data_IF_754670866464
#
_entry.id   IF_754670866464
#
_cell.length_a   1.000
_cell.length_b   1.000
_cell.length_c   1.000
_cell.angle_alpha   90.00
_cell.angle_beta   90.00
_cell.angle_gamma   90.00
#
_symmetry.space_group_name_H-M   'P 1'
#
loop_
_entity.id
_entity.type
_entity.pdbx_description
1 polymer ?
#
# COMPACT_ATOMS: atom_id res chain seq x y z
N UNK A 1 8.77 -14.87 13.51
CA UNK A 1 9.70 -14.86 12.44
C UNK A 1 8.74 -13.66 12.07
N UNK A 2 9.22 -12.89 11.43
CA UNK A 2 8.22 -11.85 11.22
C UNK A 2 7.91 -11.49 9.91
N UNK A 3 6.96 -12.25 9.59
CA UNK A 3 6.20 -12.52 8.60
C UNK A 3 6.20 -10.95 7.75
N UNK A 4 7.17 -10.45 7.29
CA UNK A 4 6.72 -9.25 6.38
C UNK A 4 6.75 -9.85 4.76
N UNK A 5 5.32 -10.03 4.79
CA UNK A 5 4.83 -10.44 2.98
C UNK A 5 5.99 -10.50 1.65
N UNK A 6 5.66 -11.63 0.90
CA UNK A 6 6.98 -11.57 0.11
C UNK A 6 6.50 -10.37 -0.67
N UNK A 7 8.01 -10.28 -0.40
CA UNK A 7 8.27 -8.79 -1.54
C UNK A 7 8.50 -8.88 -2.87
N UNK A 8 7.27 -8.32 -3.94
CA UNK A 8 6.57 -8.07 -5.40
C UNK A 8 7.51 -7.20 -6.35
N UNK A 9 8.21 -6.29 -5.43
CA UNK A 9 8.65 -4.95 -6.68
C UNK A 9 9.36 -4.38 -5.61
N UNK A 10 9.44 -3.23 -6.18
CA UNK A 10 10.35 -1.74 -5.47
C UNK A 10 9.78 -0.48 -6.39
N UNK A 11 9.38 0.30 -5.21
CA UNK A 11 8.95 1.85 -6.09
C UNK A 11 9.57 2.80 -4.85
N UNK A 12 10.47 3.85 -5.66
CA UNK A 12 10.88 4.61 -5.00
C UNK A 12 11.92 4.38 -4.23
N UNK A 13 12.85 3.06 -4.56
CA UNK A 13 13.93 2.52 -3.65
C UNK A 13 13.55 2.01 -2.32
N UNK A 14 12.24 1.78 -2.31
CA UNK A 14 11.37 0.94 -1.27
C UNK A 14 10.73 -0.33 -1.37
N UNK A 15 10.75 -1.32 -0.91
CA UNK A 15 9.79 -2.32 -1.12
C UNK A 15 8.66 -2.39 -1.51
N UNK A 16 7.85 -3.12 -2.44
CA UNK A 16 6.63 -3.60 -2.54
C UNK A 16 6.28 -4.63 -1.72
N UNK A 17 5.84 -5.15 -0.88
CA UNK A 17 5.45 -6.26 0.09
C UNK A 17 3.83 -6.40 -0.51
N UNK A 18 3.43 -8.16 -1.04
CA UNK A 18 2.12 -8.27 -1.82
C UNK A 18 1.74 -8.06 -0.72
N UNK A 19 1.58 -8.31 1.07
CA UNK A 19 0.65 -7.66 1.74
C UNK A 19 1.55 -7.19 3.13
N UNK A 20 0.80 -6.40 3.80
CA UNK A 20 1.30 -5.84 5.21
C UNK A 20 0.20 -5.99 6.11
N UNK A 21 0.61 -5.93 7.03
CA UNK A 21 -0.47 -6.15 8.40
C UNK A 21 -0.61 -5.27 9.22
N UNK A 22 -1.37 -4.26 9.36
CA UNK A 22 -1.42 -2.87 9.65
C UNK A 22 -3.13 -3.39 11.21
N UNK A 23 -2.49 -2.42 12.15
CA UNK A 23 -3.55 -2.70 13.48
C UNK A 23 -4.43 -4.29 13.62
N UNK A 24 -3.57 -5.33 13.65
CA UNK A 24 -4.07 -6.68 13.23
C UNK A 24 -4.65 -7.31 11.92
N UNK A 25 -4.88 -6.33 10.74
CA UNK A 25 -5.54 -6.57 9.66
C UNK A 25 -4.44 -6.80 8.52
N UNK A 26 -4.80 -7.18 7.73
CA UNK A 26 -4.28 -7.88 6.85
C UNK A 26 -4.78 -6.91 5.37
N UNK A 27 -3.65 -6.30 4.83
CA UNK A 27 -3.84 -5.35 3.79
C UNK A 27 -2.93 -6.10 2.68
N UNK A 28 -3.24 -6.13 1.26
CA UNK A 28 -3.04 -6.81 -0.19
C UNK A 28 -2.39 -5.30 -0.84
N UNK A 29 -1.43 -5.34 -1.22
CA UNK A 29 -0.74 -4.43 -2.42
C UNK A 29 -1.98 -4.76 -3.55
N UNK A 30 -2.66 -3.04 -3.85
CA UNK A 30 -3.63 -3.32 -5.23
C UNK A 30 -2.96 -2.74 -6.08
N UNK A 31 -2.33 -0.99 -5.83
CA UNK A 31 -1.45 -0.28 -7.18
C UNK A 31 -0.81 1.18 -6.24
N UNK A 32 -0.30 1.53 -6.99
CA UNK A 32 0.52 2.60 -6.93
C UNK A 32 -0.32 3.61 -6.72
N UNK A 33 -0.65 4.54 -6.15
CA UNK A 33 -1.05 6.03 -6.35
C UNK A 33 -0.41 6.80 -7.17
N UNK A 34 -1.00 7.50 -7.97
CA UNK A 34 -0.45 8.47 -8.80
C UNK A 34 -0.50 9.64 -8.74
N UNK A 35 0.70 10.16 -8.23
CA UNK A 35 1.06 11.46 -7.79
C UNK A 35 0.83 12.93 -9.12
N UNK A 36 -0.12 13.21 -8.07
CA UNK A 36 -0.71 14.65 -9.03
C UNK A 36 -0.83 15.96 -8.25
N UNK A 37 -0.76 17.16 -8.91
CA UNK A 37 -0.36 18.11 -8.26
C UNK A 37 0.24 18.58 -6.88
N UNK A 38 1.16 17.62 -7.26
CA UNK A 38 2.24 17.97 -6.03
C UNK A 38 1.77 17.05 -4.84
N UNK A 39 1.03 16.18 -4.87
CA UNK A 39 0.47 15.35 -3.81
C UNK A 39 -0.37 14.20 -4.48
N UNK A 40 -0.61 13.19 -3.39
CA UNK A 40 -1.06 12.25 -3.33
C UNK A 40 -2.54 12.18 -2.96
N UNK A 41 -3.63 12.64 -4.19
CA UNK A 41 -5.16 12.35 -3.73
C UNK A 41 -6.05 11.61 -3.31
N UNK A 42 -6.24 11.64 -2.02
CA UNK A 42 -6.54 10.87 -1.10
C UNK A 42 -8.53 10.47 -1.47
N UNK A 43 -9.12 11.19 -2.42
CA UNK A 43 -10.35 11.37 -2.33
C UNK A 43 -10.46 10.04 -3.55
N UNK A 44 -9.14 9.82 -3.71
CA UNK A 44 -9.41 8.26 -4.73
C UNK A 44 -8.78 6.99 -4.20
N UNK A 45 -9.43 6.73 -2.50
CA UNK A 45 -8.79 5.99 -1.67
C UNK A 45 -10.34 5.27 -1.22
N UNK A 46 -10.48 3.84 -1.50
CA UNK A 46 -11.45 3.80 -0.84
C UNK A 46 -11.96 3.26 0.30
N UNK A 47 -12.83 3.39 0.87
CA UNK A 47 -12.95 3.20 2.47
C UNK A 47 -12.14 1.86 2.79
N UNK A 48 -11.74 1.24 2.36
CA UNK A 48 -11.34 -0.52 2.90
C UNK A 48 -9.74 -0.33 2.16
N UNK A 49 -8.71 1.03 1.33
CA UNK A 49 -7.90 1.27 0.74
C UNK A 49 -6.89 2.42 1.74
N UNK A 50 -5.65 1.63 2.09
CA UNK A 50 -4.64 2.97 3.05
C UNK A 50 -3.71 2.94 1.94
N UNK A 51 -3.23 4.14 2.16
CA UNK A 51 -2.33 4.44 1.20
C UNK A 51 -0.60 4.75 2.23
N UNK A 52 -0.07 3.87 1.84
CA UNK A 52 1.54 3.73 2.23
C UNK A 52 2.42 4.80 1.68
N UNK A 53 3.25 5.59 2.63
CA UNK A 53 4.19 6.35 1.67
C UNK A 53 5.09 5.13 0.84
N UNK A 54 5.53 5.58 -0.35
CA UNK A 54 5.69 6.69 -0.99
C UNK A 54 4.64 6.87 -2.24
N UNK A 55 3.67 6.29 -1.83
CA UNK A 55 2.41 6.00 -3.09
C UNK A 55 1.93 4.37 -3.09
N UNK A 56 2.41 3.85 -2.40
CA UNK A 56 1.61 2.40 -2.41
C UNK A 56 0.00 2.50 -1.48
N UNK A 57 -0.88 1.66 -2.70
CA UNK A 57 -2.14 1.46 -1.87
C UNK A 57 -2.30 -0.34 -1.58
N UNK A 58 -2.45 -0.29 -0.40
CA UNK A 58 -3.26 -1.62 -0.07
C UNK A 58 -4.35 -1.60 0.15
N UNK A 59 -5.26 -2.82 -0.32
CA UNK A 59 -6.36 -3.09 0.13
C UNK A 59 -7.01 -4.04 1.48
N UNK A 60 -7.80 -4.02 1.92
CA UNK A 60 -8.17 -4.49 3.40
C UNK A 60 -8.30 -6.36 2.69
N UNK A 61 -7.91 -7.52 3.13
CA UNK A 61 -8.51 -8.42 2.43
C UNK A 61 -9.49 -9.15 3.65
N UNK A 62 -10.15 -8.90 2.27
CA UNK A 62 -11.49 -9.66 3.25
C UNK A 62 -11.85 -10.83 3.20
#
# INVERSE_FOLDING_TARGET
MSDHGHTIGNYLGKPIFESIELREEDYVFDRIARYEDDEFPLDRLSEDEVLVEPGLIYRHKD
#
